data_IF_115449630701
#
_entry.id   IF_115449630701
#
_cell.length_a   1.000
_cell.length_b   1.000
_cell.length_c   1.000
_cell.angle_alpha   90.00
_cell.angle_beta   90.00
_cell.angle_gamma   90.00
#
_symmetry.space_group_name_H-M   'P 1'
#
loop_
_entity.id
_entity.type
_entity.pdbx_description
1 polymer ?
#
# COMPACT_ATOMS: atom_id res chain seq x y z
N UNK A 1 15.24 9.95 6.48
CA UNK A 1 15.59 8.63 5.28
C UNK A 1 14.73 8.38 4.35
N UNK A 2 14.88 8.21 3.45
CA UNK A 2 13.41 7.53 2.60
C UNK A 2 13.03 6.17 2.89
N UNK A 3 11.76 5.79 2.65
CA UNK A 3 10.80 4.73 2.88
C UNK A 3 9.92 4.44 1.84
N UNK A 4 10.09 3.16 1.32
CA UNK A 4 9.40 2.23 0.66
C UNK A 4 8.14 1.19 1.57
N UNK A 5 6.78 1.64 1.52
CA UNK A 5 6.10 0.41 1.52
C UNK A 5 5.95 -0.91 0.23
N UNK A 6 5.52 -1.67 0.41
CA UNK A 6 5.37 -2.71 -0.03
C UNK A 6 4.66 -3.69 0.13
N UNK A 7 3.46 -3.75 -0.11
CA UNK A 7 2.17 -5.21 0.13
C UNK A 7 1.98 -5.89 -1.18
N UNK A 8 1.49 -6.78 -0.24
CA UNK A 8 1.10 -7.68 -1.11
C UNK A 8 -0.52 -8.54 -0.60
N UNK A 9 -1.16 -9.21 -1.67
CA UNK A 9 -2.11 -10.33 -1.53
C UNK A 9 -3.25 -9.71 0.02
N UNK A 10 -3.93 -8.22 -1.09
CA UNK A 10 -4.94 -7.24 -0.34
C UNK A 10 -6.21 -7.74 -0.84
N UNK A 11 -6.32 -8.36 -2.57
CA UNK A 11 -7.17 -9.58 -2.29
C UNK A 11 -6.18 -10.75 -2.09
N UNK A 12 -6.93 -11.54 -0.97
CA UNK A 12 -6.52 -12.44 -0.48
C UNK A 12 -6.31 -13.65 -1.39
N UNK A 13 -7.11 -13.88 -2.30
CA UNK A 13 -6.84 -14.70 -3.53
C UNK A 13 -6.41 -14.45 -4.60
N UNK A 14 -5.24 -13.35 -4.98
CA UNK A 14 -4.28 -13.37 -5.83
C UNK A 14 -2.95 -13.65 -5.35
N UNK A 15 -2.72 -14.87 -5.47
CA UNK A 15 -1.34 -15.78 -4.77
C UNK A 15 -0.01 -15.47 -5.39
N UNK A 16 -0.12 -15.21 -6.05
CA UNK A 16 1.23 -14.59 -7.27
C UNK A 16 1.70 -13.66 -6.77
N UNK A 17 0.91 -12.56 -6.34
CA UNK A 17 1.45 -11.22 -5.24
C UNK A 17 2.51 -11.93 -4.16
N UNK A 18 1.79 -12.68 -3.26
CA UNK A 18 2.48 -13.24 -1.86
C UNK A 18 3.72 -13.90 -2.73
N UNK A 19 3.67 -14.38 -3.40
CA UNK A 19 5.20 -15.46 -4.11
C UNK A 19 6.18 -14.51 -4.08
N UNK A 20 5.45 -13.23 -5.11
CA UNK A 20 6.77 -12.13 -5.48
C UNK A 20 7.14 -11.68 -4.22
N UNK A 21 6.49 -11.42 -2.70
CA UNK A 21 6.48 -11.01 -1.62
C UNK A 21 7.60 -11.86 -0.91
N UNK A 22 7.50 -13.06 -0.98
CA UNK A 22 8.01 -13.80 -0.24
C UNK A 22 9.56 -14.01 -1.01
N UNK A 23 9.68 -13.59 -2.45
CA UNK A 23 10.94 -14.17 -3.10
C UNK A 23 11.88 -12.24 -2.60
N UNK A 24 10.57 -11.50 -2.39
CA UNK A 24 11.34 -9.87 -2.45
C UNK A 24 11.75 -10.29 -0.95
N UNK A 25 11.08 -10.68 0.29
CA UNK A 25 11.60 -11.26 1.93
C UNK A 25 13.18 -11.76 1.99
N UNK A 26 13.25 -12.76 1.08
CA UNK A 26 14.82 -13.18 0.97
C UNK A 26 15.99 -12.17 -0.02
N UNK A 27 15.45 -11.63 -1.09
CA UNK A 27 16.65 -10.93 -1.45
C UNK A 27 16.93 -9.33 -0.67
N UNK A 28 15.65 -9.02 -0.08
CA UNK A 28 16.06 -7.81 0.60
C UNK A 28 16.81 -8.07 1.97
N UNK A 29 16.54 -9.43 2.93
CA UNK A 29 17.31 -9.23 4.21
C UNK A 29 18.55 -9.81 3.68
N UNK A 30 18.80 -10.76 2.37
CA UNK A 30 20.26 -10.66 2.08
C UNK A 30 20.74 -8.94 1.74
N UNK A 31 20.54 -8.34 1.13
CA UNK A 31 21.21 -6.69 0.85
C UNK A 31 20.98 -6.36 2.14
N UNK A 32 20.65 -6.56 3.28
CA UNK A 32 20.08 -5.47 4.49
C UNK A 32 21.31 -6.04 5.52
N UNK A 33 21.76 -7.30 5.46
CA UNK A 33 23.01 -8.21 5.92
C UNK A 33 24.06 -7.17 5.58
N UNK A 34 23.94 -7.19 4.17
CA UNK A 34 25.23 -6.83 3.40
C UNK A 34 25.44 -5.37 3.61
N UNK A 35 24.64 -4.33 3.96
CA UNK A 35 24.58 -2.60 4.59
C UNK A 35 24.32 -2.08 3.32
N UNK A 36 23.76 -2.83 2.41
CA UNK A 36 23.28 -2.15 0.66
C UNK A 36 21.71 -1.71 0.38
N UNK A 37 21.27 -1.80 1.97
CA UNK A 37 19.23 -1.12 1.65
C UNK A 37 19.70 0.37 1.90
N UNK A 38 19.27 1.67 0.49
CA UNK A 38 19.75 2.68 0.71
C UNK A 38 18.57 3.32 1.99
N UNK A 39 17.21 2.88 1.68
CA UNK A 39 16.27 3.58 2.83
C UNK A 39 15.99 2.24 3.54
N UNK A 40 14.70 2.54 3.99
CA UNK A 40 13.81 1.28 5.13
C UNK A 40 13.05 1.24 3.68
N UNK A 41 12.59 -0.35 3.47
CA UNK A 41 11.95 -1.31 3.02
C UNK A 41 10.89 -1.49 4.35
N UNK A 42 9.51 -1.36 4.06
CA UNK A 42 8.33 -2.09 4.99
C UNK A 42 7.93 -2.88 3.74
N UNK A 43 7.61 -4.25 4.01
CA UNK A 43 7.51 -5.36 3.24
C UNK A 43 5.93 -5.91 4.17
N UNK A 44 5.15 -5.82 3.38
CA UNK A 44 3.41 -6.66 3.54
C UNK A 44 3.24 -7.65 3.00
N UNK A 45 3.60 -8.92 2.92
CA UNK A 45 3.06 -9.96 2.31
C UNK A 45 2.04 -10.40 2.40
N UNK A 46 1.21 -10.49 3.62
CA UNK A 46 -0.08 -10.35 3.27
C UNK A 46 -0.86 -9.50 4.20
N UNK A 47 -1.23 -8.59 3.16
CA UNK A 47 -2.18 -7.33 4.03
C UNK A 47 -3.78 -7.61 4.53
N UNK A 48 -4.17 -8.55 3.81
CA UNK A 48 -5.38 -9.40 4.00
C UNK A 48 -5.58 -10.62 4.67
N UNK A 49 -4.92 -10.58 5.81
CA UNK A 49 -5.53 -11.59 7.03
C UNK A 49 -6.87 -12.37 7.18
N UNK A 50 -8.56 -11.34 7.27
CA UNK A 50 -9.74 -11.73 6.66
C UNK A 50 -9.49 -12.40 5.72
N UNK A 51 -9.72 -12.03 4.24
CA UNK A 51 -9.59 -12.78 3.18
C UNK A 51 -9.25 -14.18 2.56
N UNK A 52 -8.23 -13.95 3.61
CA UNK A 52 -7.42 -15.17 3.42
C UNK A 52 -7.77 -16.54 4.39
N UNK A 53 -8.54 -16.13 4.87
CA UNK A 53 -9.38 -16.89 5.79
C UNK A 53 -10.86 -17.14 5.48
N UNK A 54 -11.36 -16.44 4.52
CA UNK A 54 -12.54 -16.48 3.97
C UNK A 54 -12.57 -17.56 3.02
N UNK A 55 -12.76 -19.30 3.49
CA UNK A 55 -12.87 -20.00 2.38
C UNK A 55 -14.36 -20.83 2.12
N UNK A 56 -15.03 -20.95 1.32
CA UNK A 56 -16.44 -21.64 0.92
C UNK A 56 -16.58 -22.38 0.40
N UNK A 57 -17.37 -23.95 0.45
CA UNK A 57 -16.43 -24.87 -0.37
C UNK A 57 -15.60 -25.14 -1.15
N UNK A 58 -14.19 -25.04 -0.19
CA UNK A 58 -12.85 -25.12 -0.84
C UNK A 58 -12.57 -24.11 -1.60
N UNK A 59 -13.37 -23.08 -1.97
CA UNK A 59 -13.08 -21.67 -2.97
C UNK A 59 -12.72 -20.78 -1.83
N UNK A 60 -11.58 -20.39 -2.11
CA UNK A 60 -11.11 -18.74 -1.43
C UNK A 60 -11.72 -17.73 -1.93
N UNK A 61 -12.35 -16.71 -1.06
CA UNK A 61 -13.52 -15.73 -1.35
C UNK A 61 -12.19 -14.39 -0.55
N UNK A 62 -11.07 -14.50 -1.67
CA UNK A 62 -10.10 -12.75 -1.39
C UNK A 62 -10.46 -11.24 -1.58
N UNK A 63 -11.54 -11.52 -2.81
CA UNK A 63 -11.87 -10.13 -3.28
C UNK A 63 -12.86 -8.98 -2.18
N UNK A 64 -13.54 -9.86 -1.73
CA UNK A 64 -14.71 -9.16 -0.78
C UNK A 64 -14.57 -9.57 0.40
N UNK A 65 -15.28 -8.43 1.48
CA UNK A 65 -15.84 -9.13 2.94
C UNK A 65 -16.65 -9.24 3.02
N UNK A 66 -17.25 -10.89 3.36
CA UNK A 66 -18.45 -11.99 3.37
C UNK A 66 -19.33 -11.20 4.20
N UNK A 67 -19.13 -10.37 5.28
CA UNK A 67 -20.49 -9.71 6.02
C UNK A 67 -21.04 -8.65 5.49
N UNK A 68 -20.37 -7.72 4.72
CA UNK A 68 -20.67 -6.34 4.13
C UNK A 68 -20.90 -6.64 2.72
N UNK A 69 -20.16 -7.53 2.03
CA UNK A 69 -19.89 -7.29 0.96
C UNK A 69 -19.20 -6.67 -0.12
N UNK A 70 -18.21 -5.98 0.80
CA UNK A 70 -17.55 -4.16 0.46
C UNK A 70 -16.26 -5.14 -0.19
N UNK A 71 -15.52 -4.62 -1.29
CA UNK A 71 -14.10 -5.01 -1.87
C UNK A 71 -12.82 -4.54 -0.26
N UNK A 72 -12.02 -5.11 -0.35
CA UNK A 72 -10.74 -5.15 0.80
C UNK A 72 -9.79 -3.58 -0.22
N UNK A 73 -10.15 -3.64 -1.52
CA UNK A 73 -9.16 -2.72 -2.04
C UNK A 73 -10.37 -0.88 -2.48
N UNK A 74 -11.41 -0.92 -1.56
CA UNK A 74 -12.03 -0.14 -1.68
C UNK A 74 -12.32 0.80 -0.42
N UNK A 75 -12.80 2.17 -0.57
CA UNK A 75 -13.10 2.65 0.93
C UNK A 75 -12.27 2.85 1.67
N UNK A 76 -11.01 3.52 1.59
CA UNK A 76 -9.95 3.68 2.44
C UNK A 76 -10.34 5.21 2.98
N UNK A 77 -9.53 5.57 4.13
CA UNK A 77 -10.12 6.60 4.53
C UNK A 77 -9.47 8.22 4.12
N UNK A 78 -10.31 8.72 3.62
CA UNK A 78 -10.19 9.54 2.77
C UNK A 78 -10.19 11.18 3.31
N UNK A 79 -8.86 12.04 4.00
CA UNK A 79 -8.69 13.07 4.63
C UNK A 79 -8.14 13.95 3.95
N UNK A 80 -8.37 14.23 2.66
CA UNK A 80 -7.64 15.12 1.96
C UNK A 80 -8.02 16.66 2.21
N UNK A 81 -9.34 16.56 1.86
CA UNK A 81 -10.54 17.74 2.70
C UNK A 81 -9.67 18.85 3.60
N UNK A 82 -10.15 17.54 4.90
CA UNK A 82 -10.15 17.88 6.25
C UNK A 82 -8.80 17.98 6.47
N UNK A 83 -7.60 17.50 6.02
CA UNK A 83 -6.03 18.06 6.67
C UNK A 83 -5.28 19.21 5.76
N UNK A 84 -6.45 19.09 4.56
CA UNK A 84 -6.71 20.73 3.21
C UNK A 84 -6.80 21.73 4.31
N UNK A 85 -7.58 21.79 4.74
CA UNK A 85 -8.20 23.48 5.36
C UNK A 85 -7.75 23.34 6.66
N UNK A 86 -6.61 21.88 7.13
CA UNK A 86 -6.17 22.53 8.55
C UNK A 86 -4.50 23.38 8.05
N UNK A 87 -4.17 22.63 7.38
CA UNK A 87 -2.42 23.15 6.82
C UNK A 87 -2.62 24.21 5.84
N UNK A 88 -3.58 24.80 5.09
CA UNK A 88 -3.45 25.56 4.04
C UNK A 88 -2.88 27.26 4.59
N UNK A 89 -3.00 27.50 6.08
CA UNK A 89 -2.28 28.82 6.44
C UNK A 89 -0.74 28.41 7.33
N UNK A 90 -0.24 27.26 7.08
CA UNK A 90 1.12 26.84 7.30
C UNK A 90 1.68 26.48 5.71
N UNK A 91 1.20 26.07 4.97
CA UNK A 91 2.20 25.66 3.61
C UNK A 91 3.07 26.85 3.36
N UNK A 92 4.42 26.99 3.41
CA UNK A 92 5.20 27.80 2.56
C UNK A 92 5.58 27.65 1.17
N UNK A 93 6.80 28.14 0.78
CA UNK A 93 7.12 27.91 -0.60
C UNK A 93 8.57 26.69 -0.52
N UNK A 94 8.81 26.30 0.97
CA UNK A 94 9.32 25.11 1.01
C UNK A 94 9.04 23.66 1.10
N UNK A 95 8.99 22.63 0.05
CA UNK A 95 8.29 21.63 -0.70
C UNK A 95 8.51 20.99 0.56
N UNK A 96 9.69 20.57 0.80
CA UNK A 96 10.42 19.75 1.95
C UNK A 96 9.34 19.60 3.29
N UNK A 97 9.54 20.91 3.90
CA UNK A 97 8.62 21.02 4.82
C UNK A 97 7.27 21.23 4.62
N UNK A 98 6.67 21.39 4.14
CA UNK A 98 5.09 21.21 3.39
C UNK A 98 5.06 19.40 3.44
N UNK A 99 5.90 18.99 2.85
CA UNK A 99 5.68 17.12 2.67
C UNK A 99 5.46 16.74 4.26
N UNK A 100 7.19 17.14 4.91
CA UNK A 100 6.91 16.48 6.18
C UNK A 100 5.48 17.23 7.80
N UNK A 101 4.75 18.26 6.98
CA UNK A 101 3.88 18.95 7.66
C UNK A 101 2.58 18.11 7.00
N UNK A 102 2.53 17.37 5.47
CA UNK A 102 1.43 16.56 5.11
C UNK A 102 1.34 15.64 5.66
N UNK A 103 2.75 15.20 5.85
CA UNK A 103 2.92 13.29 6.30
C UNK A 103 2.81 13.51 8.04
N UNK A 104 2.86 14.26 8.74
CA UNK A 104 2.99 14.75 9.87
C UNK A 104 1.08 14.44 10.23
N UNK A 105 0.59 15.17 9.46
CA UNK A 105 -1.29 15.65 9.97
C UNK A 105 -1.82 14.47 9.42
N UNK A 106 -1.04 13.72 8.08
CA UNK A 106 -1.84 12.63 7.74
C UNK A 106 -1.73 11.31 8.82
N UNK A 107 -0.83 11.50 9.45
CA UNK A 107 -0.47 10.07 10.59
C UNK A 107 -1.32 10.24 11.68
N UNK A 108 -0.90 11.15 11.90
CA UNK A 108 -1.84 11.99 13.45
C UNK A 108 -3.64 11.43 13.34
N UNK A 109 -3.90 12.16 11.95
CA UNK A 109 -5.71 11.62 11.86
C UNK A 109 -5.81 10.71 11.49
N UNK A 110 -5.32 9.62 10.96
CA UNK A 110 -5.60 8.45 10.79
C UNK A 110 -5.11 7.34 11.92
N UNK A 111 -4.02 7.89 12.87
CA UNK A 111 -4.10 7.17 14.32
C UNK A 111 -5.30 7.79 15.46
N UNK A 112 -5.88 8.97 14.92
CA UNK A 112 -7.49 9.08 15.66
C UNK A 112 -8.80 8.83 14.94
N UNK A 113 -8.47 7.99 13.92
CA UNK A 113 -9.43 7.84 13.21
C UNK A 113 -9.93 6.17 13.74
N UNK A 114 -10.94 6.30 14.37
CA UNK A 114 -11.71 5.11 15.00
C UNK A 114 -11.98 3.77 13.81
N UNK A 115 -11.61 2.71 13.99
CA UNK A 115 -12.17 1.37 13.40
C UNK A 115 -13.10 0.10 14.20
N UNK A 116 -14.40 0.11 13.73
CA UNK A 116 -15.29 -0.27 14.13
C UNK A 116 -15.72 -1.85 14.01
N UNK A 117 -14.87 -2.35 12.64
CA UNK A 117 -15.30 -3.17 11.98
C UNK A 117 -13.52 -3.55 11.82
N UNK A 118 -13.29 -5.17 11.50
CA UNK A 118 -11.84 -6.12 11.18
C UNK A 118 -11.46 -5.36 9.85
N UNK A 119 -12.87 -5.09 8.92
CA UNK A 119 -12.74 -4.78 7.55
C UNK A 119 -11.77 -2.81 7.65
N UNK A 120 -12.60 -2.08 8.43
CA UNK A 120 -11.71 -1.02 9.08
C UNK A 120 -10.47 -0.56 9.71
N UNK A 121 -10.16 -1.64 10.58
CA UNK A 121 -9.12 -2.14 11.62
C UNK A 121 -8.24 -1.96 10.48
N UNK A 122 -8.20 -3.01 9.58
CA UNK A 122 -7.26 -3.62 8.51
C UNK A 122 -6.82 -2.25 7.67
N UNK A 123 -8.01 -1.77 7.17
CA UNK A 123 -7.74 -0.56 5.85
C UNK A 123 -6.97 0.60 6.28
N UNK A 124 -7.28 0.45 7.78
CA UNK A 124 -6.68 1.77 8.59
C UNK A 124 -5.12 1.34 9.20
N UNK A 125 -4.84 0.13 9.64
CA UNK A 125 -3.54 -0.38 9.35
C UNK A 125 -2.67 -0.29 8.55
N UNK A 126 -3.17 -0.82 6.90
CA UNK A 126 -2.23 -0.61 5.79
C UNK A 126 -1.96 0.88 5.49
N UNK A 127 -2.83 2.08 5.88
CA UNK A 127 -2.64 3.15 5.63
C UNK A 127 -1.94 4.15 6.47
N UNK A 128 -1.96 3.67 7.56
CA UNK A 128 -0.69 3.76 8.89
C UNK A 128 0.72 3.29 8.56
N UNK A 129 0.60 2.29 7.89
CA UNK A 129 2.11 1.69 7.39
C UNK A 129 2.19 2.30 6.34
N UNK A 130 1.67 2.81 5.82
CA UNK A 130 1.54 3.36 4.23
C UNK A 130 2.13 5.08 4.32
N UNK A 131 1.22 5.54 4.96
CA UNK A 131 0.81 7.02 4.54
C UNK A 131 2.47 8.13 4.61
N UNK A 132 3.45 7.86 5.58
CA UNK A 132 4.61 8.33 5.11
C UNK A 132 5.87 7.38 4.26
N UNK A 133 5.45 6.59 3.81
CA UNK A 133 6.29 6.01 2.70
C UNK A 133 6.44 7.11 1.48
N UNK A 134 7.56 7.10 0.60
CA UNK A 134 7.80 8.01 -0.40
C UNK A 134 7.43 7.05 -1.66
N UNK A 135 7.09 5.66 -1.87
CA UNK A 135 6.91 5.24 -2.42
C UNK A 135 5.88 3.82 -2.05
N UNK A 136 4.50 3.33 -2.57
CA UNK A 136 3.55 2.38 -2.17
C UNK A 136 3.40 1.44 -3.42
N UNK A 137 3.91 0.62 -3.19
CA UNK A 137 4.09 -0.37 -4.07
C UNK A 137 2.82 -1.39 -3.73
N UNK A 138 1.56 -1.94 -4.59
CA UNK A 138 0.45 -2.91 -3.85
C UNK A 138 0.12 -3.85 -5.40
N UNK A 139 0.93 -5.04 -4.74
CA UNK A 139 1.10 -6.27 -5.91
C UNK A 139 0.07 -6.75 -5.64
N UNK A 140 -0.76 -6.59 -6.70
CA UNK A 140 -1.81 -7.53 -7.29
C UNK A 140 -1.37 -8.65 -8.77
N UNK A 141 -3.06 -9.34 -8.93
CA UNK A 141 -2.72 -10.10 -10.00
C UNK A 141 -4.41 -10.05 -10.60
N UNK A 142 -4.26 -10.46 -12.02
CA UNK A 142 -5.88 -10.65 -12.28
C UNK A 142 -6.04 -12.56 -12.48
N UNK A 143 -6.94 -12.98 -12.93
CA UNK A 143 -6.60 -14.20 -13.47
C UNK A 143 -6.38 -14.38 -14.58
N UNK A 144 -6.72 -13.23 -15.95
CA UNK A 144 -5.36 -13.87 -16.95
C UNK A 144 -5.42 -12.20 -17.46
N UNK A 145 -3.93 -11.42 -17.34
CA UNK A 145 -3.57 -10.45 -17.59
C UNK A 145 -1.89 -10.32 -17.90
N UNK A 146 -0.98 -9.69 -18.92
CA UNK A 146 -0.63 -9.25 -18.74
C UNK A 146 0.12 -8.38 -17.44
N UNK A 147 1.68 -8.32 -17.45
CA UNK A 147 2.13 -7.42 -16.27
C UNK A 147 2.08 -6.25 -17.04
N UNK A 148 1.46 -5.04 -16.07
CA UNK A 148 0.82 -4.34 -16.04
C UNK A 148 0.93 -2.82 -14.58
N UNK A 149 1.22 -2.20 -14.93
CA UNK A 149 1.36 -0.65 -13.65
C UNK A 149 -0.23 0.56 -13.83
N UNK A 150 -0.17 0.38 -12.25
CA UNK A 150 -1.04 1.31 -12.55
C UNK A 150 -0.45 2.31 -11.91
N UNK A 151 -0.79 3.45 -12.06
CA UNK A 151 -0.04 5.05 -11.69
C UNK A 151 -0.83 6.27 -12.16
N UNK A 152 -0.92 7.56 -11.98
CA UNK A 152 -0.86 9.24 -11.92
C UNK A 152 -0.56 9.37 -13.15
N UNK A 153 -0.42 10.39 -13.83
CA UNK A 153 0.13 10.97 -14.51
C UNK A 153 1.44 11.90 -13.95
N UNK A 154 1.17 12.27 -12.70
CA UNK A 154 2.34 12.76 -12.04
C UNK A 154 3.14 12.38 -11.39
N UNK A 155 2.76 10.95 -10.98
CA UNK A 155 3.69 10.13 -10.64
C UNK A 155 4.69 8.71 -11.19
N UNK A 156 4.27 9.43 -13.09
CA UNK A 156 5.06 8.74 -13.76
C UNK A 156 6.40 8.47 -13.77
N UNK A 157 6.89 9.98 -13.34
CA UNK A 157 8.79 10.23 -13.88
C UNK A 157 8.88 9.00 -12.82
N UNK A 158 8.80 8.86 -11.93
CA UNK A 158 9.36 8.00 -10.78
C UNK A 158 8.98 6.64 -10.74
N UNK A 159 8.05 5.91 -11.33
CA UNK A 159 7.60 4.47 -11.66
C UNK A 159 8.03 4.23 -13.40
N UNK A 160 8.12 5.25 -14.15
CA UNK A 160 8.35 5.04 -15.22
C UNK A 160 9.78 3.88 -15.68
N UNK A 161 10.34 3.78 -15.10
CA UNK A 161 12.24 3.15 -15.15
C UNK A 161 11.67 1.55 -14.51
N UNK A 162 10.49 1.56 -13.24
CA UNK A 162 10.37 0.21 -12.60
C UNK A 162 9.51 -0.65 -13.93
N UNK A 163 8.64 0.00 -14.00
CA UNK A 163 7.15 -0.13 -15.36
C UNK A 163 8.41 -1.26 -16.41
N UNK A 164 9.28 -0.51 -17.14
CA UNK A 164 10.52 -0.96 -18.05
C UNK A 164 11.06 -2.12 -17.28
N UNK A 165 11.37 -2.07 -16.23
CA UNK A 165 12.23 -3.26 -15.48
C UNK A 165 11.18 -4.26 -15.27
N UNK A 166 9.91 -4.37 -15.07
CA UNK A 166 9.02 -4.94 -14.86
C UNK A 166 8.27 -5.96 -16.09
N UNK A 167 8.95 -4.95 -17.35
CA UNK A 167 8.35 -5.62 -18.75
C UNK A 167 6.80 -5.67 -19.04
N UNK A 168 6.03 -4.72 -18.32
CA UNK A 168 5.23 -4.12 -18.28
C UNK A 168 4.46 -3.39 -19.55
N UNK A 169 3.34 -3.55 -19.68
CA UNK A 169 2.50 -3.57 -21.21
C UNK A 169 0.93 -3.13 -21.18
N UNK A 170 0.32 -2.47 -21.70
CA UNK A 170 -0.46 -2.00 -21.81
C UNK A 170 -1.45 -2.23 -23.37
#
# INVERSE_FOLDING_TARGET
>A
AGKVYIQASLHADELPGMLVAWHLKQRLGELERQGRLRHEIVLVPIANPVGLEQVLMDVPLGRYELQSGENFNRKFVDLSDTIGDQIEAHLTQDPAHNLELIRECLRRALHAHPAMTPLQSQRLTLQRLACDADMVLDLHCDFEAVEHLYTTPEAWPQVEALSRYLGAQA
#
